data_IF_831849347856
#
_entry.id   IF_831849347856
#
_cell.length_a   1.000
_cell.length_b   1.000
_cell.length_c   1.000
_cell.angle_alpha   90.00
_cell.angle_beta   90.00
_cell.angle_gamma   90.00
#
_symmetry.space_group_name_H-M   'P 1'
#
loop_
_entity.id
_entity.type
_entity.pdbx_description
1 polymer ?
#
# COMPACT_ATOMS: atom_id res chain seq x y z
N UNK A 1 55.20 7.35 19.68
CA UNK A 1 54.28 7.01 18.29
C UNK A 1 53.21 6.52 19.22
N UNK A 2 52.23 6.95 19.43
CA UNK A 2 51.15 6.57 19.50
C UNK A 2 49.90 5.70 18.55
N UNK A 3 49.67 4.53 19.56
CA UNK A 3 48.16 3.86 18.47
C UNK A 3 46.73 4.33 18.62
N UNK A 4 46.73 4.75 17.23
CA UNK A 4 45.22 5.03 17.34
C UNK A 4 44.49 3.71 17.42
N UNK A 5 43.40 3.71 18.67
CA UNK A 5 42.23 2.81 18.53
C UNK A 5 41.05 2.69 17.50
N UNK A 6 40.66 1.91 17.06
CA UNK A 6 39.49 2.30 16.39
C UNK A 6 38.20 1.28 17.00
N UNK A 7 37.29 2.24 17.31
CA UNK A 7 36.41 1.69 17.76
C UNK A 7 35.56 0.98 16.58
N UNK A 8 35.43 -0.28 17.59
CA UNK A 8 34.06 -1.61 16.79
C UNK A 8 32.99 -0.89 17.33
N UNK A 9 31.87 -0.78 16.71
CA UNK A 9 30.68 -0.82 16.98
C UNK A 9 30.19 -2.14 17.58
N UNK A 10 29.43 -2.64 18.34
CA UNK A 10 29.17 -3.86 18.68
C UNK A 10 27.72 -3.63 18.77
N UNK A 11 26.88 -4.78 18.99
CA UNK A 11 25.90 -5.35 19.17
C UNK A 11 25.01 -4.52 20.03
N UNK A 12 23.86 -3.96 20.27
CA UNK A 12 22.54 -3.76 21.13
C UNK A 12 22.90 -5.22 21.70
N UNK A 13 23.05 -5.21 22.74
CA UNK A 13 22.53 -6.40 24.01
C UNK A 13 21.37 -6.21 24.78
N UNK A 14 20.05 -6.68 24.48
CA UNK A 14 18.69 -6.64 25.20
C UNK A 14 18.74 -7.07 26.33
N UNK A 15 19.15 -6.59 27.27
CA UNK A 15 19.28 -6.62 29.00
C UNK A 15 18.33 -6.68 29.29
N UNK A 16 17.90 -7.82 29.74
CA UNK A 16 16.11 -7.66 30.53
C UNK A 16 16.81 -7.47 32.07
N UNK A 17 16.07 -6.52 32.51
CA UNK A 17 16.01 -5.89 33.95
C UNK A 17 15.31 -6.80 34.10
N UNK A 18 15.80 -7.69 34.97
CA UNK A 18 15.48 -9.04 36.25
C UNK A 18 15.10 -7.57 37.75
N UNK A 19 13.86 -7.23 37.92
CA UNK A 19 13.58 -6.70 39.23
C UNK A 19 14.09 -7.78 40.00
N UNK A 20 15.38 -7.32 41.27
CA UNK A 20 15.46 -7.53 42.38
C UNK A 20 14.67 -7.65 43.15
N UNK A 21 14.20 -8.45 43.85
CA UNK A 21 13.16 -8.86 45.25
C UNK A 21 14.34 -8.38 45.90
N UNK A 22 14.15 -7.23 46.80
CA UNK A 22 14.98 -7.00 47.95
C UNK A 22 13.88 -7.87 48.96
N UNK A 23 14.47 -9.30 49.37
CA UNK A 23 14.21 -9.65 50.71
C UNK A 23 14.82 -8.86 52.09
N UNK A 24 13.80 -8.34 52.66
CA UNK A 24 14.49 -7.86 53.96
C UNK A 24 14.09 -8.76 55.14
N UNK A 25 15.23 -8.92 55.92
CA UNK A 25 15.36 -10.36 56.95
C UNK A 25 14.69 -9.67 58.19
N UNK A 26 14.38 -10.71 58.98
CA UNK A 26 13.49 -10.73 59.64
C UNK A 26 14.12 -10.29 60.98
N UNK A 27 14.18 -9.34 61.76
CA UNK A 27 14.66 -8.93 62.93
C UNK A 27 13.60 -8.96 64.20
N UNK A 28 13.75 -10.36 64.81
CA UNK A 28 12.68 -10.41 65.93
C UNK A 28 13.06 -9.10 67.12
N UNK A 29 12.22 -8.57 66.95
CA UNK A 29 11.97 -6.97 68.09
C UNK A 29 11.02 -7.46 68.86
N UNK A 30 11.27 -8.12 70.23
CA UNK A 30 9.62 -8.06 71.02
C UNK A 30 9.08 -6.73 71.41
N UNK A 31 7.59 -6.62 70.49
CA UNK A 31 6.71 -5.97 71.38
C UNK A 31 5.23 -6.26 71.55
N UNK A 32 5.18 -6.03 73.03
CA UNK A 32 4.07 -5.93 73.06
C UNK A 32 3.09 -5.17 72.74
N UNK A 33 1.82 -5.39 72.63
CA UNK A 33 0.76 -4.68 72.74
C UNK A 33 0.86 -3.36 71.89
N UNK A 34 -0.11 -3.91 70.39
CA UNK A 34 -0.44 -2.86 69.47
C UNK A 34 -1.70 -3.13 69.17
N UNK A 35 -2.47 -2.81 69.85
CA UNK A 35 -4.18 -2.90 70.04
C UNK A 35 -4.67 -3.45 68.88
N UNK A 36 -6.04 -4.05 68.94
CA UNK A 36 -6.85 -3.96 67.74
C UNK A 36 -7.38 -3.07 66.83
N UNK A 37 -6.67 -2.21 66.60
CA UNK A 37 -6.52 -1.21 65.27
C UNK A 37 -6.11 -1.42 64.29
N UNK A 38 -4.70 -2.06 64.87
CA UNK A 38 -3.55 -2.70 63.14
C UNK A 38 -4.28 -3.69 62.64
N UNK A 39 -5.11 -4.76 63.57
CA UNK A 39 -5.82 -5.80 63.07
C UNK A 39 -7.09 -5.72 61.91
N UNK A 40 -7.66 -4.24 62.26
CA UNK A 40 -8.91 -3.52 61.60
C UNK A 40 -8.15 -3.16 59.82
N UNK A 41 -6.89 -2.22 60.90
CA UNK A 41 -6.36 -1.63 59.32
C UNK A 41 -5.66 -2.52 57.88
N UNK A 42 -5.27 -3.84 58.47
CA UNK A 42 -4.94 -5.02 57.84
C UNK A 42 -5.51 -5.82 56.95
N UNK A 43 -6.86 -5.85 58.06
CA UNK A 43 -8.61 -6.50 56.67
C UNK A 43 -9.23 -5.47 56.26
N UNK A 44 -8.75 -4.25 56.30
CA UNK A 44 -9.20 -3.31 55.42
C UNK A 44 -8.11 -3.05 53.88
N UNK A 45 -6.79 -3.78 54.11
CA UNK A 45 -6.15 -3.34 53.22
C UNK A 45 -6.94 -4.72 52.21
N UNK A 46 -6.76 -6.01 52.78
CA UNK A 46 -6.91 -6.96 52.01
C UNK A 46 -8.37 -6.79 51.69
N UNK A 47 -8.87 -6.51 51.62
CA UNK A 47 -10.35 -6.07 51.24
C UNK A 47 -10.42 -5.19 50.13
N UNK A 48 -9.52 -3.95 50.34
CA UNK A 48 -9.41 -2.79 48.92
C UNK A 48 -8.49 -4.21 47.92
N UNK A 49 -7.22 -4.90 48.38
CA UNK A 49 -6.46 -5.39 47.05
C UNK A 49 -7.17 -6.46 46.87
N UNK A 50 -8.22 -7.27 47.15
CA UNK A 50 -8.85 -8.15 46.62
C UNK A 50 -10.46 -7.74 45.47
N UNK A 51 -10.94 -6.05 46.19
CA UNK A 51 -11.46 -5.25 45.35
C UNK A 51 -10.83 -4.69 44.17
N UNK A 52 -9.24 -4.58 44.15
CA UNK A 52 -8.32 -3.79 42.86
C UNK A 52 -8.51 -5.25 42.05
N UNK A 53 -8.34 -6.74 42.39
CA UNK A 53 -7.83 -7.63 41.41
C UNK A 53 -9.05 -8.00 40.90
N UNK A 54 -10.18 -7.99 41.78
CA UNK A 54 -11.70 -8.43 40.74
C UNK A 54 -11.79 -7.06 39.80
N UNK A 55 -11.57 -5.96 40.33
CA UNK A 55 -11.77 -4.86 39.19
C UNK A 55 -11.04 -5.52 37.96
N UNK A 56 -9.48 -5.44 37.91
CA UNK A 56 -8.20 -5.28 36.78
C UNK A 56 -8.74 -7.01 36.15
N UNK A 57 -9.12 -8.07 36.90
CA UNK A 57 -9.82 -9.23 36.59
C UNK A 57 -10.95 -9.24 35.41
N UNK A 58 -12.26 -7.89 36.16
CA UNK A 58 -12.62 -7.66 34.97
C UNK A 58 -12.49 -6.72 33.79
N UNK A 59 -11.72 -5.81 34.10
CA UNK A 59 -11.69 -4.66 32.52
C UNK A 59 -10.14 -5.91 31.89
N UNK A 60 -9.43 -6.74 31.90
CA UNK A 60 -8.90 -7.77 31.47
C UNK A 60 -9.91 -8.25 30.94
N UNK A 61 -11.01 -9.03 31.39
CA UNK A 61 -12.01 -9.40 30.52
C UNK A 61 -12.83 -8.78 29.68
N UNK A 62 -12.86 -7.49 29.55
CA UNK A 62 -13.94 -6.85 29.17
C UNK A 62 -12.65 -6.18 28.02
N UNK A 63 -11.60 -6.06 28.32
CA UNK A 63 -10.62 -5.67 26.68
C UNK A 63 -10.17 -7.17 26.13
N UNK A 64 -10.64 -8.61 26.85
CA UNK A 64 -10.17 -9.70 25.76
C UNK A 64 -11.63 -10.18 25.16
N UNK A 65 -12.46 -9.49 25.70
CA UNK A 65 -14.27 -9.05 24.99
C UNK A 65 -13.98 -8.40 23.43
N UNK A 66 -13.78 -7.18 23.81
CA UNK A 66 -13.50 -6.21 22.84
C UNK A 66 -12.71 -6.86 21.89
N UNK A 67 -11.91 -7.61 22.00
CA UNK A 67 -10.80 -8.58 20.72
C UNK A 67 -11.19 -8.99 20.16
N UNK A 68 -12.39 -9.63 20.31
CA UNK A 68 -13.46 -10.84 19.33
C UNK A 68 -14.24 -9.68 18.33
N UNK A 69 -13.21 -9.38 17.37
CA UNK A 69 -13.90 -8.45 16.24
C UNK A 69 -14.65 -10.12 15.44
N UNK A 70 -16.03 -9.70 15.13
CA UNK A 70 -16.81 -10.73 15.17
C UNK A 70 -16.43 -10.97 13.90
N UNK A 71 -15.57 -12.53 13.53
CA UNK A 71 -15.51 -12.74 12.03
C UNK A 71 -16.41 -12.84 11.40
N UNK A 72 -16.51 -11.52 10.43
CA UNK A 72 -18.08 -11.24 9.84
C UNK A 72 -17.53 -12.68 8.50
N UNK A 73 -18.75 -13.54 8.85
CA UNK A 73 -18.45 -14.64 7.86
C UNK A 73 -18.28 -14.58 6.22
N UNK A 74 -17.67 -15.21 5.77
CA UNK A 74 -16.53 -14.74 4.36
C UNK A 74 -17.49 -14.61 3.68
N UNK A 75 -17.53 -13.16 3.13
CA UNK A 75 -18.98 -12.93 1.68
C UNK A 75 -18.32 -13.91 0.79
N UNK A 76 -19.31 -14.43 0.48
CA UNK A 76 -20.13 -15.22 -0.71
C UNK A 76 -20.16 -14.48 -1.76
N UNK A 77 -18.70 -14.85 -2.73
CA UNK A 77 -18.89 -14.63 -3.90
C UNK A 77 -19.84 -14.38 -5.38
N UNK A 78 -19.92 -14.01 -5.74
CA UNK A 78 -21.45 -14.25 -6.80
C UNK A 78 -20.94 -15.67 -7.69
N UNK A 79 -22.21 -16.17 -7.99
CA UNK A 79 -21.91 -17.47 -9.18
C UNK A 79 -21.16 -17.31 -10.05
N UNK A 80 -21.40 -15.82 -10.82
CA UNK A 80 -20.82 -16.20 -12.18
C UNK A 80 -19.12 -15.60 -11.40
N UNK A 81 -18.56 -15.26 -10.37
CA UNK A 81 -17.64 -15.12 -10.43
C UNK A 81 -16.18 -16.62 -9.94
N UNK A 82 -17.87 -17.23 -9.04
CA UNK A 82 -17.32 -18.73 -8.84
C UNK A 82 -17.12 -19.93 -10.17
N UNK A 83 -17.79 -19.57 -11.27
CA UNK A 83 -17.83 -20.33 -12.05
C UNK A 83 -16.62 -20.13 -13.13
N UNK A 84 -16.21 -18.36 -13.21
CA UNK A 84 -14.65 -18.15 -13.60
C UNK A 84 -13.70 -18.54 -13.19
N UNK A 85 -13.81 -18.43 -11.90
CA UNK A 85 -12.93 -18.94 -11.02
C UNK A 85 -12.54 -20.90 -11.01
N UNK A 86 -13.47 -21.59 -11.51
CA UNK A 86 -13.31 -23.08 -11.55
C UNK A 86 -12.48 -23.21 -12.69
N UNK A 87 -12.65 -22.44 -14.07
CA UNK A 87 -11.63 -22.41 -15.09
C UNK A 87 -9.98 -22.02 -14.90
N UNK A 88 -9.81 -21.93 -13.90
CA UNK A 88 -8.45 -21.66 -13.35
C UNK A 88 -8.17 -22.17 -12.75
N UNK A 89 -6.95 -22.75 -12.70
CA UNK A 89 -5.81 -23.40 -11.97
C UNK A 89 -5.25 -22.81 -11.04
N UNK A 90 -4.95 -22.57 -9.39
CA UNK A 90 -4.71 -21.88 -9.05
C UNK A 90 -2.61 -21.99 -8.88
N UNK A 91 -2.79 -23.43 -9.61
CA UNK A 91 -1.18 -23.82 -8.90
C UNK A 91 -0.58 -24.08 -10.53
N UNK A 92 -1.54 -23.51 -11.14
CA UNK A 92 -0.33 -23.72 -13.13
C UNK A 92 -0.43 -22.14 -13.17
N UNK A 93 0.95 -21.72 -13.63
CA UNK A 93 1.34 -21.26 -14.43
C UNK A 93 0.92 -21.26 -15.76
N UNK A 94 0.33 -20.08 -16.48
CA UNK A 94 0.17 -20.50 -18.31
C UNK A 94 1.34 -19.44 -19.03
N UNK A 95 1.21 -20.19 -19.82
CA UNK A 95 1.84 -18.86 -21.24
C UNK A 95 1.42 -18.04 -21.22
N UNK A 96 2.10 -17.10 -22.01
CA UNK A 96 1.53 -15.75 -22.04
C UNK A 96 -0.14 -15.70 -22.96
N UNK A 97 0.24 -16.31 -24.49
CA UNK A 97 -0.95 -16.57 -24.81
C UNK A 97 -2.11 -17.11 -24.91
N UNK A 98 -2.12 -17.99 -23.98
CA UNK A 98 -3.01 -18.65 -23.08
C UNK A 98 -3.47 -18.05 -21.84
N UNK A 99 -2.73 -17.21 -21.48
CA UNK A 99 -3.62 -16.25 -20.67
C UNK A 99 -3.94 -15.41 -20.93
N UNK A 100 -3.88 -14.33 -21.94
CA UNK A 100 -4.37 -13.34 -22.22
C UNK A 100 -6.01 -14.18 -23.13
N UNK A 101 -6.08 -15.47 -24.22
CA UNK A 101 -7.07 -15.99 -24.38
C UNK A 101 -8.18 -16.32 -23.54
N UNK A 102 -7.63 -17.26 -21.87
CA UNK A 102 -8.31 -17.56 -20.71
C UNK A 102 -8.95 -16.15 -20.26
N UNK A 103 -8.12 -14.89 -19.92
CA UNK A 103 -8.27 -13.91 -19.24
C UNK A 103 -9.62 -13.24 -20.02
N UNK A 104 -9.88 -12.76 -21.79
CA UNK A 104 -11.21 -13.13 -22.05
C UNK A 104 -12.49 -13.46 -22.03
N UNK A 105 -12.05 -14.62 -21.39
CA UNK A 105 -13.97 -15.59 -21.52
C UNK A 105 -13.96 -15.96 -20.25
N UNK A 106 -13.19 -15.34 -19.37
CA UNK A 106 -13.19 -15.24 -18.01
C UNK A 106 -13.77 -13.98 -17.44
N UNK A 107 -13.80 -12.85 -18.18
CA UNK A 107 -13.71 -11.12 -18.26
C UNK A 107 -15.47 -11.35 -18.30
N UNK A 108 -16.01 -11.34 -16.54
CA UNK A 108 -17.42 -11.10 -15.81
C UNK A 108 -18.40 -9.70 -16.19
N UNK A 109 -17.61 -8.61 -16.72
CA UNK A 109 -18.01 -7.35 -17.21
C UNK A 109 -18.60 -7.01 -18.25
N UNK A 110 -19.60 -6.72 -17.94
CA UNK A 110 -20.54 -6.39 -19.50
C UNK A 110 -19.81 -5.35 -20.18
N UNK A 111 -19.19 -4.28 -19.78
CA UNK A 111 -18.73 -3.55 -20.00
C UNK A 111 -17.07 -3.28 -20.45
N UNK A 112 -16.70 -2.66 -21.32
CA UNK A 112 -14.62 -2.87 -21.84
C UNK A 112 -14.14 -2.65 -20.82
N UNK A 113 -13.79 -3.65 -19.42
CA UNK A 113 -13.21 -3.72 -19.09
C UNK A 113 -11.70 -3.59 -19.22
N UNK A 114 -11.01 -3.00 -18.13
CA UNK A 114 -9.20 -2.79 -18.39
C UNK A 114 -8.69 -4.13 -17.85
N UNK A 115 -7.54 -4.62 -18.32
CA UNK A 115 -6.74 -5.69 -17.71
C UNK A 115 -6.12 -5.41 -16.92
N UNK A 116 -5.24 -5.89 -15.70
CA UNK A 116 -4.69 -5.15 -15.02
C UNK A 116 -3.59 -6.01 -15.04
N UNK A 117 -2.32 -5.82 -15.30
CA UNK A 117 -0.87 -6.53 -14.55
C UNK A 117 -0.61 -6.19 -13.10
N UNK A 118 -0.38 -7.56 -11.85
CA UNK A 118 0.20 -7.14 -10.74
C UNK A 118 1.56 -7.90 -10.57
N UNK A 119 2.52 -7.34 -10.39
CA UNK A 119 3.49 -7.54 -10.53
C UNK A 119 4.29 -7.86 -8.88
N UNK A 120 4.57 -8.92 -8.50
CA UNK A 120 5.22 -9.25 -7.65
C UNK A 120 6.83 -8.64 -7.99
N UNK A 121 7.56 -7.77 -7.26
CA UNK A 121 8.88 -7.16 -7.09
C UNK A 121 9.66 -7.40 -6.18
N UNK A 122 11.24 -7.77 -6.38
CA UNK A 122 11.96 -8.07 -4.84
C UNK A 122 11.89 -6.99 -3.97
N UNK A 123 12.18 -5.66 -4.74
CA UNK A 123 12.58 -4.31 -3.88
C UNK A 123 11.30 -3.54 -3.98
N UNK A 124 11.01 -3.12 -2.81
CA UNK A 124 9.95 -1.79 -2.75
C UNK A 124 10.94 -0.43 -2.97
N UNK A 125 9.86 0.49 -3.47
CA UNK A 125 10.37 1.59 -3.27
C UNK A 125 10.47 2.35 -5.30
N UNK A 126 10.43 0.66 -6.13
CA UNK A 126 10.71 0.94 -7.31
C UNK A 126 10.10 2.06 -8.42
N UNK A 127 10.74 2.90 -9.05
CA UNK A 127 9.09 3.92 -9.57
C UNK A 127 10.10 4.25 -10.91
N UNK A 128 9.26 4.12 -12.23
CA UNK A 128 10.19 4.22 -13.28
C UNK A 128 8.50 4.50 -13.76
N UNK A 129 8.89 5.63 -15.12
CA UNK A 129 8.30 5.71 -16.30
C UNK A 129 8.31 4.64 -17.51
N UNK A 130 7.15 4.45 -18.26
CA UNK A 130 6.85 3.19 -19.18
C UNK A 130 6.20 4.40 -20.70
N UNK A 131 6.74 3.84 -21.58
CA UNK A 131 6.09 4.30 -22.94
C UNK A 131 5.45 2.77 -23.61
N UNK A 132 4.34 2.73 -23.41
CA UNK A 132 3.29 1.71 -23.80
C UNK A 132 3.31 2.03 -25.57
N UNK A 133 3.53 0.70 -26.35
CA UNK A 133 3.29 0.43 -27.58
C UNK A 133 1.91 0.46 -28.66
N UNK A 134 1.22 0.27 -27.72
CA UNK A 134 -0.04 0.25 -27.80
C UNK A 134 -0.68 1.05 -26.92
N UNK A 135 -2.19 1.80 -26.87
CA UNK A 135 -2.84 2.11 -26.28
C UNK A 135 -3.09 1.97 -25.02
N UNK A 136 -3.53 2.01 -24.02
CA UNK A 136 -3.83 1.26 -22.48
C UNK A 136 -5.49 1.43 -22.02
N UNK A 137 -6.22 2.77 -23.24
CA UNK A 137 -7.10 3.18 -23.26
C UNK A 137 -7.70 4.30 -21.86
N UNK A 138 -6.57 4.70 -21.24
CA UNK A 138 -6.90 5.13 -19.83
C UNK A 138 -6.30 6.84 -20.80
N UNK A 139 -7.60 7.55 -21.57
CA UNK A 139 -7.69 8.98 -21.75
C UNK A 139 -6.66 10.03 -20.59
N UNK A 140 -5.71 10.26 -21.14
CA UNK A 140 -5.18 11.12 -19.35
C UNK A 140 -5.54 12.33 -20.21
N UNK A 141 -6.69 13.07 -19.66
CA UNK A 141 -6.25 14.73 -20.02
C UNK A 141 -5.45 15.90 -19.16
N UNK A 142 -4.74 16.37 -20.05
CA UNK A 142 -3.50 16.93 -19.57
C UNK A 142 -3.64 18.11 -19.92
N UNK A 143 -3.40 19.36 -18.94
CA UNK A 143 -4.04 20.52 -19.48
C UNK A 143 -2.56 21.30 -18.80
N UNK A 144 -2.70 23.01 -19.80
CA UNK A 144 -1.22 23.72 -19.14
C UNK A 144 -2.19 24.91 -18.24
N UNK A 145 -1.33 25.41 -17.06
CA UNK A 145 -1.63 26.08 -16.14
C UNK A 145 -1.97 27.26 -16.81
N UNK A 146 -3.20 27.62 -17.29
CA UNK A 146 -3.22 29.26 -17.87
C UNK A 146 -4.20 29.78 -16.76
N UNK A 147 -4.39 31.20 -17.41
CA UNK A 147 -5.41 31.90 -16.62
C UNK A 147 -6.57 31.81 -16.06
N UNK A 148 -7.37 31.57 -17.55
CA UNK A 148 -8.30 30.26 -17.75
C UNK A 148 -9.03 29.17 -16.72
N UNK A 149 -7.64 28.46 -16.46
CA UNK A 149 -8.12 27.18 -15.20
C UNK A 149 -8.07 27.39 -14.06
N UNK A 150 -7.09 28.73 -13.78
CA UNK A 150 -7.03 29.42 -12.61
C UNK A 150 -8.44 29.65 -11.94
N UNK A 151 -8.77 30.70 -13.28
CA UNK A 151 -10.20 31.05 -12.68
C UNK A 151 -11.56 29.47 -12.76
N UNK A 152 -11.36 28.71 -13.48
CA UNK A 152 -11.98 27.13 -13.15
C UNK A 152 -11.66 27.09 -11.88
N UNK A 153 -10.32 26.90 -10.91
CA UNK A 153 -10.02 26.46 -9.95
C UNK A 153 -10.74 26.87 -9.19
N UNK A 154 -10.88 28.89 -9.06
CA UNK A 154 -11.65 29.04 -8.33
C UNK A 154 -12.81 29.21 -7.85
N UNK A 155 -13.16 28.31 -9.24
CA UNK A 155 -14.84 28.01 -8.98
C UNK A 155 -14.57 26.51 -8.15
N UNK A 156 -13.75 25.77 -8.39
CA UNK A 156 -13.88 24.40 -7.97
C UNK A 156 -14.00 23.26 -8.79
N UNK A 157 -14.37 23.74 -10.06
CA UNK A 157 -14.09 22.98 -11.17
C UNK A 157 -12.68 22.03 -11.41
N UNK A 158 -12.43 20.52 -11.30
CA UNK A 158 -11.11 20.57 -11.87
C UNK A 158 -11.73 19.05 -13.24
N UNK A 159 -11.22 19.51 -13.79
CA UNK A 159 -11.39 18.55 -15.49
C UNK A 159 -10.67 17.91 -15.58
N UNK A 160 -9.09 17.87 -15.25
CA UNK A 160 -8.09 17.71 -15.85
C UNK A 160 -7.63 16.25 -14.79
N UNK A 161 -6.83 15.35 -15.43
CA UNK A 161 -5.76 14.38 -14.91
C UNK A 161 -4.33 14.54 -14.78
N UNK A 162 -3.96 15.55 -14.95
CA UNK A 162 -2.97 15.96 -15.61
C UNK A 162 -2.64 17.48 -15.20
N UNK A 163 -1.56 18.23 -14.52
CA UNK A 163 -1.49 19.69 -14.50
C UNK A 163 0.04 19.68 -14.83
N UNK A 164 0.17 20.70 -15.90
CA UNK A 164 1.24 21.36 -16.46
C UNK A 164 1.62 22.69 -16.03
N UNK A 165 2.53 22.87 -15.41
CA UNK A 165 2.41 24.58 -14.77
C UNK A 165 4.38 24.98 -15.67
N UNK A 166 4.38 26.11 -15.74
CA UNK A 166 5.53 26.82 -15.99
C UNK A 166 6.37 27.50 -14.96
N UNK A 167 7.09 27.19 -14.17
CA UNK A 167 8.20 28.07 -13.31
C UNK A 167 7.24 29.48 -12.80
N UNK A 168 6.91 29.87 -13.87
CA UNK A 168 6.18 31.55 -13.34
C UNK A 168 4.84 31.58 -12.86
N UNK A 169 3.98 30.40 -13.41
CA UNK A 169 2.71 29.89 -12.49
C UNK A 169 2.25 29.35 -11.28
N UNK A 170 3.50 28.97 -10.98
CA UNK A 170 3.63 28.16 -9.70
C UNK A 170 3.39 29.00 -8.31
N UNK A 171 3.31 30.34 -8.23
CA UNK A 171 3.26 30.86 -7.21
C UNK A 171 1.64 31.01 -7.07
N UNK A 172 1.05 31.13 -8.56
CA UNK A 172 -0.32 31.56 -8.92
C UNK A 172 -1.26 30.27 -8.01
N UNK A 173 -0.59 28.95 -8.77
CA UNK A 173 -1.02 27.42 -8.52
C UNK A 173 -1.05 27.35 -6.66
N UNK A 174 -0.08 27.46 -5.92
CA UNK A 174 0.15 27.75 -4.68
C UNK A 174 -1.12 27.67 -3.48
N UNK A 175 -2.11 28.78 -4.20
CA UNK A 175 -3.15 28.82 -3.33
C UNK A 175 -3.96 27.93 -3.31
N UNK A 176 -4.02 27.25 -4.55
CA UNK A 176 -5.07 25.88 -4.63
C UNK A 176 -4.34 24.60 -4.07
N UNK A 177 -3.21 24.67 -3.25
CA UNK A 177 -2.07 23.75 -3.04
C UNK A 177 -3.09 22.53 -2.38
N UNK A 178 -4.45 23.32 -1.53
CA UNK A 178 -5.65 22.50 -0.50
C UNK A 178 -6.44 21.72 -1.54
N UNK A 179 -7.18 22.01 -2.82
CA UNK A 179 -7.55 21.67 -3.62
C UNK A 179 -6.91 20.38 -4.46
N UNK A 180 -5.64 20.80 -4.82
CA UNK A 180 -4.79 19.68 -5.51
C UNK A 180 -3.68 18.75 -5.47
N UNK A 181 -3.26 19.13 -4.08
CA UNK A 181 -2.28 18.45 -3.32
C UNK A 181 -3.18 16.85 -2.82
N UNK A 182 -3.99 17.00 -2.02
CA UNK A 182 -4.81 15.46 -1.89
C UNK A 182 -5.12 14.56 -3.12
N UNK A 183 -5.98 15.14 -3.81
CA UNK A 183 -6.33 14.91 -5.47
C UNK A 183 -4.50 14.45 -6.60
N UNK A 184 -3.42 15.11 -5.30
CA UNK A 184 -1.95 13.99 -6.27
C UNK A 184 -2.00 15.04 -7.88
N UNK A 185 -2.45 16.79 -7.63
CA UNK A 185 -2.98 16.89 -9.12
C UNK A 185 -2.03 18.15 -9.27
N UNK A 186 -1.12 18.37 -8.37
CA UNK A 186 -0.27 19.61 -8.05
C UNK A 186 0.89 19.55 -8.86
N UNK A 187 1.27 20.61 -9.66
CA UNK A 187 3.01 19.98 -10.68
C UNK A 187 3.99 20.02 -9.85
N UNK A 188 4.78 19.40 -9.99
CA UNK A 188 6.06 18.54 -9.04
C UNK A 188 7.09 18.65 -9.64
N UNK A 189 8.39 19.52 -9.91
CA UNK A 189 9.19 19.37 -10.66
C UNK A 189 9.95 17.82 -10.83
N UNK A 190 10.20 17.33 -9.35
CA UNK A 190 10.29 15.77 -9.62
C UNK A 190 9.41 14.95 -10.67
N UNK A 191 8.79 15.30 -11.05
CA UNK A 191 7.29 14.61 -11.92
C UNK A 191 7.46 14.82 -13.40
N UNK A 192 8.14 15.97 -13.56
CA UNK A 192 8.64 16.43 -15.15
C UNK A 192 7.22 17.51 -15.33
N UNK A 193 6.25 17.53 -14.20
CA UNK A 193 5.25 18.19 -14.81
C UNK A 193 5.35 20.20 -14.66
N UNK A 194 6.63 20.60 -14.56
CA UNK A 194 6.77 21.68 -14.37
C UNK A 194 8.24 22.23 -15.20
N UNK A 195 7.85 22.71 -16.09
CA UNK A 195 8.94 22.77 -17.04
C UNK A 195 8.81 24.49 -18.12
N UNK A 196 9.45 24.72 -18.79
CA UNK A 196 9.31 26.07 -19.56
C UNK A 196 9.07 25.66 -21.06
N UNK A 197 8.47 24.69 -21.54
CA UNK A 197 7.89 24.35 -22.26
C UNK A 197 7.09 23.06 -22.29
N UNK A 198 5.77 23.62 -21.88
CA UNK A 198 4.79 22.96 -21.30
C UNK A 198 4.00 21.76 -22.63
N UNK A 199 3.96 22.68 -23.69
CA UNK A 199 3.09 21.87 -24.44
C UNK A 199 4.80 20.38 -25.28
N UNK A 200 5.35 20.84 -25.14
CA UNK A 200 6.02 19.48 -25.44
C UNK A 200 5.85 18.50 -24.11
N UNK A 201 6.26 18.90 -23.27
CA UNK A 201 5.84 18.16 -21.82
C UNK A 201 4.60 17.43 -21.91
N UNK A 202 3.41 18.02 -22.55
CA UNK A 202 2.53 17.16 -21.93
C UNK A 202 2.04 16.75 -23.19
N UNK A 203 3.34 16.38 -24.15
CA UNK A 203 3.03 15.38 -25.30
C UNK A 203 3.49 14.36 -24.89
N UNK A 204 4.70 14.56 -24.37
CA UNK A 204 5.64 13.50 -23.39
C UNK A 204 4.74 12.52 -22.11
N UNK A 205 4.27 13.68 -21.72
CA UNK A 205 3.23 13.26 -20.52
C UNK A 205 2.31 12.11 -21.02
N UNK A 206 1.19 12.22 -21.71
CA UNK A 206 0.37 11.67 -22.48
C UNK A 206 0.99 10.59 -23.03
N UNK A 207 2.01 10.02 -23.67
CA UNK A 207 2.38 8.64 -23.94
C UNK A 207 3.31 7.80 -22.93
N UNK A 208 3.50 8.77 -21.78
CA UNK A 208 4.42 8.09 -20.58
C UNK A 208 3.34 7.53 -19.21
N UNK A 209 3.20 5.96 -19.36
CA UNK A 209 2.79 5.61 -17.83
C UNK A 209 3.52 5.65 -16.88
N UNK A 210 3.11 6.25 -15.42
CA UNK A 210 4.04 5.84 -14.58
C UNK A 210 3.87 5.02 -13.51
N UNK A 211 4.67 4.26 -13.31
CA UNK A 211 4.75 3.08 -12.53
C UNK A 211 5.49 3.07 -11.28
N UNK A 212 4.76 3.25 -9.58
CA UNK A 212 5.34 2.53 -8.66
C UNK A 212 4.90 1.37 -7.63
N UNK A 213 5.94 1.49 -7.18
CA UNK A 213 5.41 -0.32 -5.92
C UNK A 213 5.00 0.23 -5.08
N UNK A 214 3.86 -0.39 -4.35
CA UNK A 214 3.24 0.05 -2.98
C UNK A 214 4.19 0.66 -2.01
N UNK A 215 4.06 1.47 -1.04
CA UNK A 215 4.63 2.11 0.17
C UNK A 215 5.02 0.25 1.05
N UNK A 216 4.04 -0.47 1.43
CA UNK A 216 3.95 -1.45 2.47
C UNK A 216 4.82 -2.69 1.73
N UNK A 217 4.24 -2.75 0.34
CA UNK A 217 4.53 -4.14 -0.21
C UNK A 217 5.20 -4.01 -1.28
N UNK A 218 6.41 -4.86 -1.84
CA UNK A 218 6.76 -4.81 -3.02
C UNK A 218 5.78 -4.95 -4.30
N UNK A 219 4.95 -4.53 -4.93
CA UNK A 219 3.69 -4.83 -5.59
C UNK A 219 3.91 -3.59 -6.69
N UNK A 220 3.71 -4.22 -7.80
CA UNK A 220 3.30 -2.78 -8.75
C UNK A 220 1.92 -3.58 -9.38
N UNK A 221 1.12 -2.26 -9.54
CA UNK A 221 -0.01 -2.96 -10.78
C UNK A 221 -0.59 -1.37 -11.80
N UNK A 222 -0.39 -2.21 -12.61
CA UNK A 222 -1.03 -1.26 -13.76
C UNK A 222 -2.13 -1.96 -14.99
N UNK A 223 -2.16 -0.87 -15.68
CA UNK A 223 -3.65 -1.85 -16.58
C UNK A 223 -2.25 -1.31 -17.66
N UNK A 224 -2.67 -2.38 -18.57
CA UNK A 224 -1.76 -2.72 -19.92
C UNK A 224 -3.03 -2.57 -20.84
N UNK A 225 -3.96 -2.45 -20.79
CA UNK A 225 -5.26 -2.37 -21.96
C UNK A 225 -6.34 -2.75 -21.54
N UNK A 226 -7.23 -2.96 -22.42
CA UNK A 226 -8.72 -3.52 -22.37
C UNK A 226 -9.26 -4.42 -22.69
N UNK A 227 -9.85 -5.22 -22.53
CA UNK A 227 -10.36 -6.98 -22.53
C UNK A 227 -10.95 -7.08 -23.76
N UNK A 228 -11.42 -5.33 -24.76
CA UNK A 228 -11.28 -5.91 -26.36
C UNK A 228 -10.16 -5.40 -27.49
N UNK A 229 -9.04 -5.21 -26.73
CA UNK A 229 -7.97 -5.27 -27.56
C UNK A 229 -7.40 -6.23 -27.85
N UNK A 230 -6.66 -6.65 -28.96
CA UNK A 230 -6.22 -7.77 -29.44
C UNK A 230 -4.82 -8.17 -28.97
N UNK A 231 -5.13 -9.97 -29.41
CA UNK A 231 -4.03 -10.37 -28.05
C UNK A 231 -2.92 -9.76 -28.27
N UNK A 232 -2.58 -9.99 -29.29
CA UNK A 232 -1.00 -9.67 -29.49
C UNK A 232 -0.65 -7.84 -29.16
N UNK A 233 -1.16 -7.17 -29.11
CA UNK A 233 -1.21 -5.80 -28.00
C UNK A 233 -1.42 -5.73 -26.76
N UNK A 234 -1.80 -6.45 -26.71
CA UNK A 234 -1.89 -7.06 -24.95
C UNK A 234 -0.40 -7.43 -24.55
N UNK A 235 0.08 -8.18 -25.04
CA UNK A 235 1.11 -9.25 -25.42
C UNK A 235 2.81 -8.29 -25.62
N UNK A 236 1.92 -7.34 -26.07
CA UNK A 236 3.39 -6.34 -26.52
C UNK A 236 3.83 -5.41 -25.23
N UNK A 237 2.30 -5.05 -24.56
CA UNK A 237 2.17 -4.17 -23.87
C UNK A 237 2.78 -4.73 -22.65
N UNK A 238 2.86 -5.87 -22.20
CA UNK A 238 3.18 -6.22 -21.09
C UNK A 238 4.66 -6.98 -20.81
N UNK A 239 5.24 -7.02 -22.56
CA UNK A 239 6.73 -7.60 -22.65
C UNK A 239 6.55 -5.94 -22.59
N UNK A 240 6.66 -4.99 -22.59
CA UNK A 240 7.23 -3.73 -22.53
C UNK A 240 7.11 -3.42 -21.02
N UNK A 241 6.47 -3.52 -20.23
CA UNK A 241 6.55 -3.54 -18.90
C UNK A 241 7.31 -4.50 -18.13
N UNK A 242 7.23 -5.42 -18.09
CA UNK A 242 8.67 -6.44 -17.97
C UNK A 242 9.79 -6.36 -18.16
N UNK A 243 10.43 -5.70 -19.38
CA UNK A 243 11.35 -5.28 -20.02
C UNK A 243 11.96 -4.00 -19.22
N UNK A 244 11.01 -3.18 -18.90
CA UNK A 244 11.10 -1.73 -18.42
C UNK A 244 11.71 -1.41 -17.06
N UNK A 245 10.75 -2.89 -16.40
CA UNK A 245 11.00 -3.17 -14.86
C UNK A 245 12.53 -3.98 -14.63
N UNK A 246 12.61 -5.12 -16.00
CA UNK A 246 13.61 -6.10 -15.60
C UNK A 246 13.02 -7.28 -15.17
N UNK A 247 13.21 -8.21 -15.94
CA UNK A 247 12.64 -9.75 -15.55
C UNK A 247 13.38 -9.56 -14.23
N UNK A 248 14.61 -10.16 -14.40
CA UNK A 248 15.32 -10.05 -12.57
C UNK A 248 14.70 -9.80 -11.26
N UNK A 249 13.86 -8.36 -11.45
CA UNK A 249 13.23 -8.34 -10.35
C UNK A 249 11.86 -8.23 -9.79
N UNK A 250 11.07 -9.54 -10.69
CA UNK A 250 10.23 -10.05 -10.76
C UNK A 250 10.04 -11.48 -10.50
N UNK A 251 9.31 -11.72 -9.66
CA UNK A 251 8.69 -12.86 -8.84
C UNK A 251 7.76 -13.67 -9.45
N UNK A 252 7.00 -12.57 -9.83
CA UNK A 252 5.58 -13.25 -10.19
C UNK A 252 4.71 -12.23 -10.86
N UNK A 253 4.10 -12.88 -11.85
CA UNK A 253 3.31 -12.01 -13.03
C UNK A 253 1.44 -12.53 -12.68
N UNK A 254 1.00 -11.81 -12.49
CA UNK A 254 0.00 -12.24 -12.52
C UNK A 254 -1.48 -11.00 -13.34
N UNK A 255 -2.21 -11.60 -14.34
CA UNK A 255 -2.74 -10.75 -14.98
C UNK A 255 -4.61 -11.09 -14.60
N UNK A 256 -5.69 -9.85 -14.61
CA UNK A 256 -6.72 -10.34 -14.03
C UNK A 256 -7.51 -9.01 -15.03
N UNK A 257 -8.67 -9.41 -14.94
CA UNK A 257 -9.39 -8.24 -15.44
C UNK A 257 -10.33 -7.74 -14.62
N UNK A 258 -10.89 -6.62 -15.64
CA UNK A 258 -11.75 -6.11 -14.48
C UNK A 258 -12.82 -6.79 -13.67
N UNK A 259 -13.07 -6.82 -11.97
CA UNK A 259 -14.43 -7.83 -11.73
C UNK A 259 -13.95 -9.39 -12.06
N UNK A 260 -12.99 -9.72 -12.81
CA UNK A 260 -12.49 -11.28 -12.99
C UNK A 260 -11.12 -11.92 -12.48
N UNK A 261 -11.43 -13.40 -12.03
CA UNK A 261 -10.48 -13.51 -11.16
C UNK A 261 -8.48 -13.41 -11.88
N UNK A 262 -7.38 -13.29 -10.95
CA UNK A 262 -6.32 -13.23 -11.50
C UNK A 262 -5.95 -14.62 -12.02
N UNK A 263 -4.94 -14.89 -13.38
CA UNK A 263 -3.85 -15.61 -13.99
C UNK A 263 -2.86 -15.55 -13.46
N UNK A 264 -2.18 -16.44 -13.33
CA UNK A 264 -0.52 -16.64 -13.14
C UNK A 264 0.32 -16.56 -14.26
N UNK A 265 0.74 -15.54 -14.89
CA UNK A 265 1.76 -16.10 -16.10
C UNK A 265 3.07 -16.24 -15.78
N UNK A 266 3.87 -17.42 -16.82
CA UNK A 266 4.74 -18.05 -16.55
C UNK A 266 5.81 -16.38 -17.34
N UNK A 267 6.44 -16.21 -16.42
CA UNK A 267 7.60 -15.64 -16.55
C UNK A 267 8.46 -15.98 -17.60
N UNK A 268 8.70 -17.37 -17.85
CA UNK A 268 9.70 -18.24 -19.22
C UNK A 268 9.07 -17.93 -20.42
N UNK A 269 7.64 -17.36 -20.55
CA UNK A 269 7.16 -17.36 -21.78
C UNK A 269 6.99 -15.84 -21.79
N UNK A 270 7.70 -14.84 -21.32
CA UNK A 270 7.68 -13.60 -21.89
C UNK A 270 9.10 -12.79 -21.90
#
# INVERSE_FOLDING_TARGET
MGKKRIAVFGEEDKTKEEKKIVKTGKQHGHLADVGAEALKEAEVIEEKEKELESEITKEVKKEGQEAKKEVKPPKTRSKKYLQAKKEIDKNKFYPLSESIKLLKKISISHFNGSVDAHLNVKETGLKGELEFPHPTGKTQVVKIADEQLINDLEKGKVNFTILIATPQMMPKLTKFAKLLGPKGLMPNPKSGTVSDQPEETAKKIIQKTQFRTETKVPLIHLSIGKVNDSEKNLEENLKALVKTIGKRNIQKVVLSPTMGPGIKVDLGSI
#
